data_IF_668413040331
#
_entry.id   IF_668413040331
#
_cell.length_a   1.000
_cell.length_b   1.000
_cell.length_c   1.000
_cell.angle_alpha   90.00
_cell.angle_beta   90.00
_cell.angle_gamma   90.00
#
_symmetry.space_group_name_H-M   'P 1'
#
loop_
_entity.id
_entity.type
_entity.pdbx_description
1 polymer ?
#
# COMPACT_ATOMS: atom_id res chain seq x y z
N UNK A 1 -10.97 0.45 -13.06
CA UNK A 1 -11.54 -0.78 -11.70
C UNK A 1 -12.27 -0.35 -11.24
N UNK A 2 -12.13 0.77 -10.05
CA UNK A 2 -13.19 1.03 -8.77
C UNK A 2 -14.88 0.91 -9.30
N UNK A 3 -14.68 2.07 -10.69
CA UNK A 3 -16.01 2.31 -11.31
C UNK A 3 -16.46 0.88 -11.73
N UNK A 4 -15.58 0.17 -12.14
CA UNK A 4 -16.76 -1.33 -12.67
C UNK A 4 -16.67 -2.29 -11.42
N UNK A 5 -16.30 -2.19 -10.40
CA UNK A 5 -16.58 -2.87 -8.72
C UNK A 5 -18.11 -2.11 -8.44
N UNK A 6 -18.37 -0.49 -8.66
CA UNK A 6 -19.41 0.18 -8.80
C UNK A 6 -20.68 -0.52 -9.66
N UNK A 7 -20.15 -0.42 -11.19
CA UNK A 7 -21.34 -0.84 -11.54
C UNK A 7 -21.28 -2.19 -11.55
N UNK A 8 -20.70 -3.89 -11.18
CA UNK A 8 -21.11 -4.67 -10.77
C UNK A 8 -22.22 -4.37 -9.55
N UNK A 9 -21.93 -3.84 -8.70
CA UNK A 9 -22.46 -3.62 -7.48
C UNK A 9 -23.90 -3.54 -7.87
N UNK A 10 -24.54 -2.46 -8.94
CA UNK A 10 -25.80 -2.42 -9.53
C UNK A 10 -26.44 -3.05 -9.65
N UNK A 11 -25.11 -3.71 -10.93
CA UNK A 11 -25.79 -5.12 -11.63
C UNK A 11 -26.30 -5.95 -11.38
N UNK A 12 -25.32 -6.84 -10.08
CA UNK A 12 -26.32 -8.37 -9.80
C UNK A 12 -26.94 -7.67 -8.41
N UNK A 13 -27.50 -6.80 -7.51
CA UNK A 13 -28.49 -5.97 -6.72
C UNK A 13 -27.97 -6.80 -5.44
N UNK A 14 -28.93 -6.73 -4.34
CA UNK A 14 -28.71 -7.10 -2.94
C UNK A 14 -28.51 -8.11 -2.70
N UNK A 15 -29.47 -9.24 -2.96
CA UNK A 15 -29.31 -10.96 -2.79
C UNK A 15 -27.60 -11.56 -2.82
N UNK A 16 -27.36 -10.73 -4.62
CA UNK A 16 -26.43 -11.78 -5.06
C UNK A 16 -24.50 -11.04 -4.99
N UNK A 17 -24.21 -9.76 -4.50
CA UNK A 17 -23.73 -8.85 -3.79
C UNK A 17 -23.09 -9.78 -2.61
N UNK A 18 -24.01 -10.41 -1.48
CA UNK A 18 -23.32 -9.97 -0.09
C UNK A 18 -22.41 -11.07 -0.09
N UNK A 19 -21.85 -12.30 -0.94
CA UNK A 19 -20.73 -13.38 -0.71
C UNK A 19 -19.23 -12.59 -1.18
N UNK A 20 -19.81 -11.80 -2.33
CA UNK A 20 -18.45 -11.08 -2.71
C UNK A 20 -18.36 -9.45 -2.18
N UNK A 21 -19.16 -9.58 -1.20
CA UNK A 21 -18.91 -8.26 -0.51
C UNK A 21 -17.08 -7.69 0.11
N UNK A 22 -16.96 -8.81 0.87
CA UNK A 22 -15.59 -9.00 1.51
C UNK A 22 -14.07 -8.62 0.52
N UNK A 23 -14.27 -9.42 -0.69
CA UNK A 23 -13.65 -9.25 -1.86
C UNK A 23 -13.71 -8.19 -2.54
N UNK A 24 -14.72 -7.37 -2.75
CA UNK A 24 -14.84 -5.93 -3.21
C UNK A 24 -14.77 -4.77 -2.26
N UNK A 25 -14.73 -4.97 -0.64
CA UNK A 25 -14.41 -3.93 0.17
C UNK A 25 -12.99 -3.65 0.65
N UNK A 26 -11.77 -5.36 0.07
CA UNK A 26 -10.85 -5.33 0.24
C UNK A 26 -10.18 -4.50 0.26
N UNK A 27 -10.01 -4.03 -1.36
CA UNK A 27 -9.57 -2.57 -2.15
C UNK A 27 -10.05 -1.45 -1.65
N UNK A 28 -11.14 -1.19 -1.16
CA UNK A 28 -11.36 -0.35 -0.88
C UNK A 28 -11.16 -0.12 0.30
N UNK A 29 -11.04 -0.38 1.34
CA UNK A 29 -11.06 -0.65 2.66
C UNK A 29 -9.30 0.09 2.75
N UNK A 30 -8.21 -0.99 1.50
CA UNK A 30 -6.71 -0.23 1.41
C UNK A 30 -7.08 1.01 1.53
N UNK A 31 -7.43 2.05 0.12
CA UNK A 31 -7.39 3.11 -0.27
C UNK A 31 -7.71 3.67 0.45
N UNK A 32 -9.25 3.69 1.69
CA UNK A 32 -9.39 4.50 2.84
C UNK A 32 -8.36 4.87 3.64
N UNK A 33 -7.60 3.57 3.96
CA UNK A 33 -7.05 3.40 5.12
C UNK A 33 -5.49 3.56 4.89
N UNK A 34 -5.05 4.37 3.61
CA UNK A 34 -3.77 4.13 3.26
C UNK A 34 -2.64 5.33 3.74
N UNK A 35 -1.80 5.22 3.79
CA UNK A 35 -0.81 6.24 4.41
C UNK A 35 -0.03 6.60 2.89
N UNK A 36 -0.28 6.18 2.11
CA UNK A 36 1.19 6.66 0.90
C UNK A 36 0.69 8.47 0.86
N UNK A 37 2.16 8.52 0.57
CA UNK A 37 2.34 10.53 0.43
C UNK A 37 1.69 10.87 -0.54
N UNK A 38 1.68 10.27 -1.53
CA UNK A 38 1.02 10.61 -2.83
C UNK A 38 -0.55 10.20 -2.75
N UNK A 39 -1.01 10.15 -2.17
CA UNK A 39 -2.61 9.76 -2.56
C UNK A 39 -3.45 10.72 -3.35
N UNK A 40 -3.84 9.74 -4.65
CA UNK A 40 -4.80 10.73 -5.63
C UNK A 40 -6.03 10.70 -4.63
N UNK A 41 -6.58 12.19 -4.50
CA UNK A 41 -7.60 12.38 -3.75
C UNK A 41 -8.56 12.34 -4.39
N UNK A 42 -8.57 11.98 -5.96
CA UNK A 42 -9.97 11.39 -6.78
C UNK A 42 -10.33 9.99 -6.13
N UNK A 43 -9.19 9.27 -6.27
CA UNK A 43 -9.39 7.83 -6.13
C UNK A 43 -9.80 7.57 -4.65
N UNK A 44 -9.79 8.34 -3.39
CA UNK A 44 -10.11 8.02 -2.33
C UNK A 44 -11.52 8.68 -2.55
N UNK A 45 -12.11 9.79 -2.86
CA UNK A 45 -13.52 10.20 -2.91
C UNK A 45 -14.21 9.22 -3.84
N UNK A 46 -13.55 8.44 -4.89
CA UNK A 46 -14.32 7.70 -5.65
C UNK A 46 -14.20 6.30 -5.07
N UNK A 47 -13.67 5.88 -3.78
CA UNK A 47 -13.72 4.72 -2.73
C UNK A 47 -14.81 5.02 -1.98
N UNK A 48 -15.02 6.28 -1.30
CA UNK A 48 -15.91 6.39 -0.42
C UNK A 48 -17.17 6.21 -1.22
N UNK A 49 -17.68 7.09 -1.92
CA UNK A 49 -18.63 6.86 -3.01
C UNK A 49 -19.18 5.59 -3.37
N UNK A 50 -18.27 4.48 -3.74
CA UNK A 50 -18.70 3.16 -3.54
C UNK A 50 -19.08 2.40 -2.54
N UNK A 51 -18.63 2.71 -1.78
CA UNK A 51 -18.43 2.42 -0.53
C UNK A 51 -20.01 2.72 0.07
N UNK A 52 -20.38 3.88 -0.36
CA UNK A 52 -21.60 4.37 0.61
C UNK A 52 -23.17 4.00 -0.63
N UNK A 53 -22.29 3.53 -1.80
CA UNK A 53 -23.67 3.08 -2.58
C UNK A 53 -23.46 1.60 -2.01
N UNK A 54 -22.72 0.93 -1.95
CA UNK A 54 -22.84 -0.62 -1.38
C UNK A 54 -23.45 -0.66 0.20
N UNK A 55 -23.75 0.34 0.95
CA UNK A 55 -24.02 0.59 2.33
C UNK A 55 -25.83 0.70 1.91
N UNK A 56 -25.93 1.15 0.96
CA UNK A 56 -27.25 1.68 0.52
C UNK A 56 -27.61 0.51 0.13
N UNK A 57 -27.19 -0.37 -1.00
CA UNK A 57 -27.52 -1.78 -1.48
C UNK A 57 -27.73 -2.84 -0.56
N UNK A 58 -26.53 -3.50 0.39
CA UNK A 58 -26.48 -3.86 1.14
C UNK A 58 -27.60 -3.99 2.37
N UNK A 59 -27.72 -2.70 2.97
CA UNK A 59 -28.14 -2.74 4.29
C UNK A 59 -27.21 -2.64 5.70
N UNK A 60 -27.33 -1.45 6.56
CA UNK A 60 -26.41 -1.44 6.97
C UNK A 60 -25.82 -2.19 7.88
N UNK A 61 -26.98 -3.28 8.37
CA UNK A 61 -26.30 -4.26 9.23
C UNK A 61 -25.18 -5.63 8.74
N UNK A 62 -25.69 -6.03 7.22
CA UNK A 62 -24.88 -6.90 6.77
C UNK A 62 -23.54 -6.49 6.18
N UNK A 63 -23.84 -4.55 5.45
CA UNK A 63 -22.73 -4.21 5.29
C UNK A 63 -21.85 -4.23 6.87
N UNK A 64 -22.07 -3.66 7.74
CA UNK A 64 -20.98 -3.89 8.89
C UNK A 64 -20.61 -5.01 9.36
N UNK A 65 -20.81 -6.13 9.32
CA UNK A 65 -20.36 -7.32 9.63
C UNK A 65 -19.13 -7.58 8.77
N UNK A 66 -19.37 -7.27 7.61
CA UNK A 66 -18.77 -7.65 6.01
C UNK A 66 -17.29 -7.10 6.52
N UNK A 67 -17.71 -5.67 6.63
CA UNK A 67 -16.59 -4.79 6.72
C UNK A 67 -15.54 -4.88 8.14
N UNK A 68 -16.21 -4.78 9.29
CA UNK A 68 -15.69 -5.36 10.30
C UNK A 68 -14.37 -7.08 10.19
N UNK A 69 -14.99 -7.73 9.42
CA UNK A 69 -14.61 -8.57 8.98
C UNK A 69 -13.14 -8.43 8.08
N UNK A 70 -13.26 -7.53 7.26
CA UNK A 70 -12.41 -7.00 5.97
C UNK A 70 -11.18 -5.97 7.09
N UNK A 71 -11.59 -5.86 8.12
CA UNK A 71 -10.72 -4.40 8.65
C UNK A 71 -10.01 -4.99 9.47
N UNK A 72 -10.44 -6.66 10.55
CA UNK A 72 -10.12 -7.68 10.84
C UNK A 72 -8.82 -8.29 10.46
N UNK A 73 -9.27 -8.76 9.45
CA UNK A 73 -8.22 -9.46 8.24
C UNK A 73 -7.32 -8.52 7.61
N UNK A 74 -7.47 -7.02 7.66
CA UNK A 74 -6.56 -6.29 7.10
C UNK A 74 -5.52 -6.11 8.38
N UNK A 75 -5.60 -6.10 9.48
CA UNK A 75 -4.85 -6.05 10.51
C UNK A 75 -4.19 -7.25 10.78
N UNK A 76 -5.18 -8.21 10.85
CA UNK A 76 -4.01 -9.48 11.17
C UNK A 76 -3.00 -9.58 10.53
N UNK A 77 -3.32 -9.38 8.56
CA UNK A 77 -2.25 -9.60 7.64
C UNK A 77 -1.23 -8.47 7.70
N UNK A 78 -1.43 -7.70 7.99
CA UNK A 78 -0.61 -6.24 8.53
C UNK A 78 0.33 -7.14 9.87
N UNK A 79 0.06 -7.21 11.05
CA UNK A 79 0.85 -7.89 12.25
C UNK A 79 1.41 -8.98 11.85
N UNK A 80 0.77 -10.10 10.86
CA UNK A 80 1.85 -11.00 10.57
C UNK A 80 3.15 -10.83 9.72
N UNK A 81 3.10 -9.73 8.75
CA UNK A 81 3.65 -8.91 7.80
C UNK A 81 4.67 -8.56 8.77
N UNK A 82 4.61 -8.01 10.27
CA UNK A 82 5.51 -7.12 11.21
C UNK A 82 5.99 -8.28 11.64
N UNK A 83 5.23 -9.24 12.07
CA UNK A 83 5.98 -10.63 12.69
C UNK A 83 7.01 -11.29 12.17
N UNK A 84 6.72 -11.64 11.06
CA UNK A 84 7.72 -12.50 10.05
C UNK A 84 9.00 -11.25 9.82
N UNK A 85 8.69 -10.17 9.55
CA UNK A 85 10.06 -8.64 9.57
C UNK A 85 10.64 -9.37 10.88
N UNK A 86 10.08 -9.02 12.03
CA UNK A 86 10.86 -8.92 12.94
C UNK A 86 11.93 -10.58 12.85
N UNK A 87 11.34 -11.91 12.85
CA UNK A 87 11.87 -13.30 13.33
C UNK A 87 13.22 -13.07 11.94
N UNK A 88 12.37 -12.72 10.60
CA UNK A 88 13.70 -12.35 9.18
C UNK A 88 14.67 -11.93 10.17
N UNK A 89 14.14 -11.32 10.57
CA UNK A 89 15.82 -10.29 10.98
C UNK A 89 16.89 -11.20 12.16
N UNK A 90 16.45 -12.12 12.61
CA UNK A 90 17.23 -13.16 13.65
C UNK A 90 17.92 -14.55 13.19
N UNK A 91 16.23 -14.90 12.06
CA UNK A 91 16.58 -16.24 11.37
C UNK A 91 17.64 -15.88 10.47
N UNK A 92 17.67 -15.15 9.57
CA UNK A 92 18.20 -14.36 8.14
C UNK A 92 18.75 -13.22 8.33
N UNK A 93 19.71 -12.45 8.66
CA UNK A 93 20.11 -11.50 8.88
C UNK A 93 20.83 -11.21 7.36
N UNK A 94 21.06 -11.65 6.84
CA UNK A 94 21.72 -11.00 4.95
C UNK A 94 20.61 -10.18 4.97
N UNK A 95 19.25 -11.09 4.51
CA UNK A 95 18.41 -10.57 3.87
C UNK A 95 17.50 -9.21 4.85
N UNK A 96 17.45 -9.44 6.08
CA UNK A 96 17.41 -7.96 6.47
C UNK A 96 17.99 -6.94 6.57
N UNK A 97 20.01 -7.27 6.50
CA UNK A 97 20.45 -6.18 5.66
C UNK A 97 20.38 -5.83 4.48
N UNK A 98 20.44 -5.97 3.19
CA UNK A 98 20.10 -6.11 2.36
C UNK A 98 18.84 -5.30 2.08
N UNK A 99 17.56 -5.64 2.55
CA UNK A 99 16.64 -5.04 2.81
C UNK A 99 16.72 -3.40 3.40
N UNK A 100 17.47 -3.47 4.43
CA UNK A 100 17.96 -1.99 5.47
C UNK A 100 18.76 -1.36 4.39
N UNK A 101 19.52 -1.71 3.66
CA UNK A 101 20.70 -1.10 2.53
C UNK A 101 19.73 -0.37 1.62
N UNK A 102 18.63 -1.03 1.15
CA UNK A 102 18.05 -0.75 -0.23
C UNK A 102 17.07 0.10 0.33
N UNK A 103 16.82 0.37 1.72
CA UNK A 103 15.80 1.46 2.72
C UNK A 103 16.10 2.72 2.61
N UNK A 104 17.54 2.75 2.76
CA UNK A 104 18.98 4.07 2.65
C UNK A 104 19.01 4.48 1.90
N UNK A 105 19.23 3.96 0.14
CA UNK A 105 18.50 3.84 -1.03
C UNK A 105 18.26 5.03 -1.55
N UNK A 106 16.68 4.14 -0.90
CA UNK A 106 15.70 4.40 -1.63
C UNK A 106 15.71 6.24 -1.10
N UNK A 107 15.58 6.35 0.77
CA UNK A 107 15.62 7.34 1.06
C UNK A 107 16.37 8.78 0.54
N UNK A 108 17.71 8.29 0.00
CA UNK A 108 18.87 9.31 -0.56
C UNK A 108 18.22 9.31 -1.71
N UNK A 109 17.30 8.01 -2.95
CA UNK A 109 17.07 8.98 -4.13
C UNK A 109 15.87 10.39 -3.86
N UNK A 110 14.86 9.70 -2.83
CA UNK A 110 13.42 10.06 -2.53
C UNK A 110 13.82 11.77 -2.48
N UNK A 111 14.94 11.87 -1.25
CA UNK A 111 15.39 12.74 -1.12
C UNK A 111 16.39 13.81 -2.10
N UNK A 112 16.86 13.91 -2.76
CA UNK A 112 17.46 14.21 -3.97
C UNK A 112 16.50 14.64 -4.84
N UNK A 113 15.23 13.58 -5.18
CA UNK A 113 13.95 13.79 -6.48
C UNK A 113 13.48 15.29 -6.09
N UNK A 114 13.14 15.37 -4.40
CA UNK A 114 12.62 16.72 -3.59
C UNK A 114 13.49 17.49 -3.45
N UNK A 115 14.07 17.83 -3.62
CA UNK A 115 15.32 18.87 -3.90
C UNK A 115 15.56 19.12 -5.25
N UNK A 116 15.28 18.30 -6.20
CA UNK A 116 15.25 18.81 -7.80
C UNK A 116 14.04 19.18 -8.18
N UNK A 117 13.00 19.06 -7.43
CA UNK A 117 11.62 19.42 -7.81
C UNK A 117 11.48 20.39 -7.19
N UNK A 118 11.93 21.21 -5.76
CA UNK A 118 12.08 22.23 -5.18
C UNK A 118 12.88 23.27 -6.00
N UNK A 119 14.23 23.21 -6.70
CA UNK A 119 14.75 23.66 -6.93
C UNK A 119 15.39 22.76 -8.24
N UNK A 120 15.08 23.52 -9.40
CA UNK A 120 15.35 23.47 -10.56
C UNK A 120 16.84 23.28 -10.95
N UNK A 121 17.81 24.43 -10.43
CA UNK A 121 19.06 24.76 -10.77
C UNK A 121 19.85 23.78 -10.05
N UNK A 122 19.43 22.86 -8.97
CA UNK A 122 20.50 22.28 -8.04
C UNK A 122 20.67 21.02 -8.34
N UNK A 123 21.70 21.11 -8.82
CA UNK A 123 22.60 19.71 -9.31
C UNK A 123 23.11 18.83 -7.73
N UNK A 124 22.10 18.12 -7.38
CA UNK A 124 22.73 17.24 -6.39
C UNK A 124 24.32 16.52 -6.75
N UNK A 125 25.27 16.73 -5.70
CA UNK A 125 26.45 16.32 -5.67
C UNK A 125 26.17 14.54 -6.09
N UNK A 126 27.19 14.19 -7.16
CA UNK A 126 27.13 12.92 -7.68
C UNK A 126 27.94 12.05 -6.78
N UNK A 127 27.33 11.18 -5.55
CA UNK A 127 28.59 10.50 -5.13
C UNK A 127 29.55 9.67 -6.42
N UNK A 128 30.75 9.87 -5.59
CA UNK A 128 32.02 9.38 -6.46
C UNK A 128 31.86 8.00 -6.02
N UNK A 129 31.85 7.27 -7.01
CA UNK A 129 32.24 5.97 -7.02
C UNK A 129 33.41 5.60 -7.13
N UNK A 130 33.83 4.93 -5.55
CA UNK A 130 35.42 4.11 -5.03
C UNK A 130 34.88 3.45 -6.19
N UNK A 131 35.04 3.24 -7.47
CA UNK A 131 35.24 2.05 -8.48
C UNK A 131 36.42 0.95 -8.31
N UNK A 132 37.91 1.54 -7.59
CA UNK A 132 38.92 1.15 -7.13
C UNK A 132 38.64 0.20 -6.13
N UNK A 133 37.76 0.57 -5.17
CA UNK A 133 37.87 -0.36 -3.93
C UNK A 133 36.57 -1.42 -3.80
N UNK A 134 35.86 -1.14 -4.80
CA UNK A 134 34.96 -2.37 -4.83
C UNK A 134 35.47 -3.33 -5.81
N UNK A 135 36.40 -3.01 -6.39
CA UNK A 135 37.32 -4.26 -7.18
C UNK A 135 38.13 -4.92 -6.33
N UNK A 136 38.76 -4.65 -5.55
CA UNK A 136 40.25 -5.27 -4.58
C UNK A 136 39.04 -6.26 -3.11
N UNK A 137 37.99 -5.93 -3.56
CA UNK A 137 37.14 -7.04 -2.50
C UNK A 137 36.29 -8.76 -2.90
N UNK A 138 36.50 -8.31 -4.00
CA UNK A 138 36.66 -10.15 -5.00
C UNK A 138 37.98 -10.88 -4.71
N UNK A 139 38.21 -11.24 -3.87
CA UNK A 139 38.90 -12.19 -3.65
C UNK A 139 38.20 -12.96 -2.09
#
# INVERSE_FOLDING_TARGET
IFKFLGAISVDLGQDRIKPYLPTILTPLYRELNSNYAEQDPTLKNLSQEIIELLKKLVGLEAFSLAFSSVQKQANQKRAMRKRQRALQTVANPDIAARRKLKRHKNKAETRKRKIESLHPLYKAKRHRSHALKDLAMVE
#
